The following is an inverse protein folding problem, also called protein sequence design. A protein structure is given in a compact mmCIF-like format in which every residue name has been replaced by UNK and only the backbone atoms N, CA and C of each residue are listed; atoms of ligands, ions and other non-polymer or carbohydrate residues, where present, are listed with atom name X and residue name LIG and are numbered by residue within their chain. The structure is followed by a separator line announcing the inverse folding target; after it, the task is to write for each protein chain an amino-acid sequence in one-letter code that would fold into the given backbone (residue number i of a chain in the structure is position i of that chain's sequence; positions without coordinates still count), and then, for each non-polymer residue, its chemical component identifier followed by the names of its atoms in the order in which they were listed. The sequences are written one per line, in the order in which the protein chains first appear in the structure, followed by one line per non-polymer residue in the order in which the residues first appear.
data_IF_193785173787
#
_entry.id   IF_193785173787
#
_cell.length_a   1.000
_cell.length_b   1.000
_cell.length_c   1.000
_cell.angle_alpha   90.00
_cell.angle_beta   90.00
_cell.angle_gamma   90.00
#
_symmetry.space_group_name_H-M   'P 1'
#
loop_
_entity.id
_entity.type
_entity.pdbx_description
1 polymer ?
2 polymer ?
3 water ?
#
loop_
_entity_poly.entity_id
_entity_poly.type
_entity_poly.pdbx_seq_one_letter_code
_entity_poly.pdbx_strand_id
2 'polyribonucleotide' 'CACACAC' ?
#
# COMPACT_ATOMS: atom_id res chain seq x y z
N UNK A 1 -3.69 11.73 -22.97
CA UNK A 1 -2.54 12.54 -22.61
C UNK A 1 -2.38 12.69 -21.07
N UNK A 2 -1.27 13.30 -20.67
CA UNK A 2 -0.91 13.50 -19.26
C UNK A 2 -1.13 14.94 -18.80
N UNK A 3 -2.19 15.58 -19.25
CA UNK A 3 -2.43 16.97 -18.92
C UNK A 3 -3.44 17.18 -17.77
N UNK A 4 -4.08 16.13 -17.24
CA UNK A 4 -5.10 16.34 -16.22
C UNK A 4 -4.50 16.31 -14.82
N UNK A 5 -4.89 17.30 -14.01
CA UNK A 5 -4.40 17.45 -12.65
C UNK A 5 -5.45 16.99 -11.64
N UNK A 6 -4.96 16.42 -10.55
CA UNK A 6 -5.73 16.15 -9.34
C UNK A 6 -5.27 17.15 -8.28
N UNK A 7 -6.23 17.85 -7.66
CA UNK A 7 -5.90 18.82 -6.62
C UNK A 7 -6.54 18.34 -5.32
N UNK A 8 -5.71 17.98 -4.34
CA UNK A 8 -6.18 17.42 -3.10
C UNK A 8 -5.88 18.30 -1.90
N UNK A 9 -6.48 17.92 -0.76
CA UNK A 9 -6.38 18.63 0.50
C UNK A 9 -6.97 20.04 0.40
N UNK A 10 -8.24 20.07 0.05
CA UNK A 10 -8.93 21.33 -0.15
C UNK A 10 -9.84 21.61 1.02
N UNK A 11 -10.01 22.90 1.31
CA UNK A 11 -10.92 23.34 2.37
C UNK A 11 -12.35 22.84 2.10
N UNK A 12 -13.17 22.93 3.14
CA UNK A 12 -14.55 22.48 3.05
C UNK A 12 -15.34 23.38 2.09
N UNK A 13 -14.96 24.65 1.99
CA UNK A 13 -15.67 25.63 1.18
C UNK A 13 -14.87 26.14 -0.03
N UNK A 14 -13.73 25.51 -0.34
CA UNK A 14 -13.04 25.81 -1.59
C UNK A 14 -13.93 25.50 -2.78
N UNK A 15 -13.95 26.42 -3.75
CA UNK A 15 -14.76 26.27 -4.93
C UNK A 15 -13.94 26.67 -6.14
N UNK A 16 -14.52 26.51 -7.35
CA UNK A 16 -13.76 26.79 -8.57
C UNK A 16 -13.12 28.17 -8.59
N UNK A 17 -13.81 29.19 -8.10
CA UNK A 17 -13.27 30.53 -8.16
C UNK A 17 -11.92 30.61 -7.46
N UNK A 18 -11.78 30.01 -6.27
CA UNK A 18 -10.50 30.01 -5.57
C UNK A 18 -9.39 29.39 -6.43
N UNK A 19 -9.66 28.21 -7.01
CA UNK A 19 -8.66 27.53 -7.83
C UNK A 19 -8.32 28.33 -9.09
N UNK A 20 -9.33 28.92 -9.69
CA UNK A 20 -9.05 29.81 -10.80
C UNK A 20 -8.10 30.93 -10.37
N UNK A 21 -8.25 31.42 -9.14
CA UNK A 21 -7.37 32.49 -8.67
C UNK A 21 -5.97 31.97 -8.42
N UNK A 22 -5.87 30.73 -7.93
CA UNK A 22 -4.57 30.16 -7.64
C UNK A 22 -3.77 29.99 -8.93
N UNK A 23 -4.41 29.44 -9.95
CA UNK A 23 -3.67 29.21 -11.18
C UNK A 23 -3.33 30.52 -11.87
N UNK A 24 -4.26 31.49 -11.88
CA UNK A 24 -3.97 32.82 -12.41
C UNK A 24 -2.78 33.44 -11.70
N UNK A 25 -2.78 33.39 -10.38
CA UNK A 25 -1.71 34.03 -9.61
C UNK A 25 -0.40 33.28 -9.78
N UNK A 26 -0.46 31.96 -9.88
CA UNK A 26 0.71 31.23 -10.28
C UNK A 26 0.92 31.25 -11.78
N UNK A 27 0.13 32.03 -12.53
CA UNK A 27 0.29 32.18 -13.98
C UNK A 27 0.46 30.83 -14.67
N UNK A 28 -0.34 29.85 -14.26
CA UNK A 28 -0.40 28.53 -14.89
C UNK A 28 -1.67 28.48 -15.72
N UNK A 29 -1.60 28.33 -17.03
CA UNK A 29 -2.83 28.23 -17.81
C UNK A 29 -3.54 26.92 -17.53
N UNK A 30 -4.86 26.95 -17.70
CA UNK A 30 -5.63 25.71 -17.67
C UNK A 30 -6.48 25.65 -18.93
N UNK A 31 -6.79 24.42 -19.35
CA UNK A 31 -7.46 24.16 -20.62
C UNK A 31 -8.97 24.03 -20.52
N UNK A 32 -9.53 24.02 -19.31
CA UNK A 32 -10.95 23.93 -19.10
C UNK A 32 -11.39 24.24 -17.68
N UNK A 33 -12.61 23.83 -17.32
CA UNK A 33 -13.14 24.17 -16.01
C UNK A 33 -12.53 23.35 -14.89
N UNK A 34 -12.66 23.87 -13.67
CA UNK A 34 -12.35 23.14 -12.44
C UNK A 34 -13.59 22.39 -11.95
N UNK A 35 -13.41 21.11 -11.63
CA UNK A 35 -14.47 20.27 -11.08
C UNK A 35 -14.16 19.95 -9.62
N UNK A 36 -14.78 20.69 -8.72
CA UNK A 36 -14.53 20.57 -7.28
C UNK A 36 -15.44 19.51 -6.67
N UNK A 37 -14.84 18.55 -5.97
CA UNK A 37 -15.65 17.62 -5.18
C UNK A 37 -15.55 18.07 -3.74
N UNK A 38 -15.36 17.16 -2.79
CA UNK A 38 -15.24 17.56 -1.39
C UNK A 38 -13.84 17.24 -0.93
N UNK A 39 -13.01 18.29 -0.80
CA UNK A 39 -11.61 18.14 -0.48
C UNK A 39 -10.70 17.94 -1.66
N UNK A 40 -11.24 17.69 -2.86
CA UNK A 40 -10.38 17.55 -4.02
C UNK A 40 -11.09 18.10 -5.27
N UNK A 41 -10.28 18.41 -6.29
CA UNK A 41 -10.80 18.90 -7.56
C UNK A 41 -9.94 18.37 -8.69
N UNK A 42 -10.40 18.64 -9.91
CA UNK A 42 -9.73 18.22 -11.14
C UNK A 42 -9.71 19.39 -12.09
N UNK A 43 -8.64 19.51 -12.88
CA UNK A 43 -8.59 20.51 -13.94
C UNK A 43 -7.57 20.05 -14.98
N UNK A 44 -7.83 20.41 -16.23
CA UNK A 44 -6.94 20.07 -17.33
C UNK A 44 -6.04 21.25 -17.66
N UNK A 45 -4.76 20.97 -17.84
CA UNK A 45 -3.77 21.88 -18.36
C UNK A 45 -3.63 21.74 -19.88
N UNK A 46 -3.18 22.79 -20.57
CA UNK A 46 -3.10 22.71 -22.04
C UNK A 46 -2.17 21.61 -22.51
N UNK A 47 -1.09 21.33 -21.78
CA UNK A 47 -0.16 20.29 -22.18
C UNK A 47 0.52 19.72 -20.94
N UNK A 48 1.26 18.63 -21.16
CA UNK A 48 1.98 17.99 -20.06
C UNK A 48 2.92 18.95 -19.34
N UNK A 49 3.59 19.83 -20.07
CA UNK A 49 4.57 20.72 -19.44
C UNK A 49 3.96 21.59 -18.36
N UNK A 50 2.81 22.21 -18.67
CA UNK A 50 2.14 23.06 -17.68
C UNK A 50 1.67 22.25 -16.49
N UNK A 51 1.11 21.06 -16.75
CA UNK A 51 0.76 20.15 -15.67
C UNK A 51 1.96 19.92 -14.75
N UNK A 52 3.14 19.65 -15.32
CA UNK A 52 4.30 19.43 -14.48
C UNK A 52 4.68 20.70 -13.75
N UNK A 53 4.54 21.85 -14.42
CA UNK A 53 4.82 23.13 -13.76
C UNK A 53 3.90 23.35 -12.58
N UNK A 54 2.62 22.99 -12.74
CA UNK A 54 1.68 23.17 -11.64
C UNK A 54 2.06 22.32 -10.45
N UNK A 55 2.49 21.09 -10.71
CA UNK A 55 2.91 20.19 -9.64
C UNK A 55 4.11 20.79 -8.91
N UNK A 56 5.17 21.14 -9.65
CA UNK A 56 6.38 21.66 -9.03
C UNK A 56 6.10 22.92 -8.20
N UNK A 57 5.29 23.84 -8.73
CA UNK A 57 5.16 25.15 -8.12
C UNK A 57 4.10 25.20 -7.02
N UNK A 58 3.10 24.34 -7.05
CA UNK A 58 1.98 24.43 -6.12
C UNK A 58 1.95 23.33 -5.07
N UNK A 59 2.37 22.12 -5.42
CA UNK A 59 2.15 20.96 -4.56
C UNK A 59 2.90 21.11 -3.23
N UNK A 60 2.18 21.01 -2.13
CA UNK A 60 2.73 21.15 -0.80
C UNK A 60 3.03 22.58 -0.38
N UNK A 61 3.21 23.46 -1.35
CA UNK A 61 3.57 24.87 -1.08
C UNK A 61 2.34 25.76 -0.95
N UNK A 62 1.63 25.96 -2.06
CA UNK A 62 0.49 26.86 -2.10
C UNK A 62 -0.53 26.56 -1.00
N UNK A 63 -0.74 27.53 -0.12
CA UNK A 63 -1.76 27.45 0.90
C UNK A 63 -3.03 28.12 0.41
N UNK A 64 -4.18 27.57 0.78
CA UNK A 64 -5.48 28.13 0.39
C UNK A 64 -6.45 27.90 1.53
N UNK A 65 -7.06 28.99 2.01
CA UNK A 65 -7.85 28.95 3.25
C UNK A 65 -7.05 28.27 4.35
N UNK A 66 -5.78 28.66 4.44
CA UNK A 66 -4.86 28.13 5.41
C UNK A 66 -4.40 26.70 5.19
N UNK A 67 -5.06 25.90 4.25
CA UNK A 67 -4.68 24.50 4.01
C UNK A 67 -3.80 24.39 2.76
N UNK A 68 -2.67 23.70 2.85
CA UNK A 68 -1.80 23.57 1.67
C UNK A 68 -2.32 22.56 0.67
N UNK A 69 -2.06 22.84 -0.61
CA UNK A 69 -2.62 22.08 -1.72
C UNK A 69 -1.71 20.92 -2.09
N UNK A 70 -2.30 19.77 -2.43
CA UNK A 70 -1.61 18.70 -3.15
C UNK A 70 -2.04 18.73 -4.61
N UNK A 71 -1.06 18.76 -5.53
CA UNK A 71 -1.30 18.74 -6.97
C UNK A 71 -0.49 17.60 -7.57
N UNK A 72 -1.18 16.68 -8.24
CA UNK A 72 -0.58 15.47 -8.80
C UNK A 72 -1.14 15.23 -10.21
N UNK A 73 -0.47 14.39 -10.96
CA UNK A 73 -1.09 13.88 -12.16
C UNK A 73 -2.33 13.07 -11.78
N UNK A 74 -3.48 13.43 -12.33
CA UNK A 74 -4.68 12.63 -12.07
C UNK A 74 -4.58 11.28 -12.77
N UNK A 75 -4.66 10.21 -12.00
CA UNK A 75 -4.56 8.88 -12.59
C UNK A 75 -5.73 8.07 -12.08
N UNK A 76 -6.65 7.66 -12.94
CA UNK A 76 -7.73 6.78 -12.50
C UNK A 76 -7.16 5.54 -11.86
N UNK A 77 -7.85 5.05 -10.83
CA UNK A 77 -7.37 3.87 -10.11
C UNK A 77 -7.10 2.71 -11.07
N UNK A 78 -7.97 2.52 -12.06
CA UNK A 78 -7.83 1.41 -13.00
C UNK A 78 -6.58 1.54 -13.86
N UNK A 79 -6.04 2.75 -13.99
CA UNK A 79 -4.89 3.00 -14.84
C UNK A 79 -3.58 3.10 -14.06
N UNK A 80 -3.55 2.63 -12.81
CA UNK A 80 -2.33 2.60 -12.01
C UNK A 80 -1.70 1.22 -12.19
N UNK A 81 -1.03 1.04 -13.32
CA UNK A 81 -0.51 -0.28 -13.59
C UNK A 81 1.01 -0.23 -13.65
N UNK A 82 1.59 0.00 -14.83
CA UNK A 82 3.03 -0.21 -15.00
C UNK A 82 3.87 1.06 -15.00
N UNK A 83 3.26 2.24 -15.08
CA UNK A 83 3.97 3.46 -15.44
C UNK A 83 4.10 4.42 -14.25
N UNK A 84 5.31 4.92 -14.05
CA UNK A 84 5.62 5.85 -12.97
C UNK A 84 6.25 7.11 -13.56
N UNK A 85 6.21 8.19 -12.80
CA UNK A 85 7.05 9.35 -13.06
C UNK A 85 7.94 9.58 -11.85
N UNK A 86 9.23 9.78 -12.11
CA UNK A 86 10.23 10.07 -11.08
C UNK A 86 10.69 11.50 -11.24
N UNK A 87 10.56 12.29 -10.17
CA UNK A 87 10.90 13.71 -10.16
C UNK A 87 11.96 13.95 -9.11
N UNK A 88 12.57 15.13 -9.21
CA UNK A 88 13.66 15.55 -8.32
C UNK A 88 14.92 14.72 -8.51
N UNK A 89 15.20 14.31 -9.74
CA UNK A 89 16.39 13.52 -10.03
C UNK A 89 17.59 14.46 -10.02
N UNK A 90 18.69 14.09 -9.36
CA UNK A 90 19.90 14.91 -9.39
C UNK A 90 20.23 15.33 -10.81
N UNK A 91 20.55 16.61 -11.02
CA UNK A 91 20.58 17.17 -12.37
C UNK A 91 21.41 16.40 -13.41
N UNK A 92 22.70 16.19 -13.19
CA UNK A 92 23.55 15.60 -14.22
C UNK A 92 23.78 14.11 -14.02
N UNK A 93 22.96 13.46 -13.19
CA UNK A 93 23.10 12.04 -12.95
C UNK A 93 23.01 11.24 -14.24
N UNK A 94 24.03 10.41 -14.48
CA UNK A 94 24.04 9.49 -15.62
C UNK A 94 22.87 8.54 -15.55
N UNK A 95 22.31 8.22 -16.72
CA UNK A 95 21.22 7.26 -16.75
C UNK A 95 21.63 5.85 -16.32
N UNK A 96 22.91 5.49 -16.44
CA UNK A 96 23.35 4.20 -15.94
C UNK A 96 23.12 4.08 -14.43
N UNK A 97 23.24 5.19 -13.70
CA UNK A 97 23.04 5.18 -12.25
C UNK A 97 21.56 5.06 -11.91
N UNK A 98 20.72 5.89 -12.54
CA UNK A 98 19.28 5.76 -12.34
C UNK A 98 18.78 4.38 -12.75
N UNK A 99 19.19 3.91 -13.92
CA UNK A 99 18.73 2.63 -14.40
C UNK A 99 19.13 1.50 -13.45
N UNK A 100 20.35 1.57 -12.88
CA UNK A 100 20.78 0.51 -11.99
C UNK A 100 19.85 0.42 -10.77
N UNK A 101 19.22 1.52 -10.39
CA UNK A 101 18.22 1.42 -9.31
C UNK A 101 16.91 0.84 -9.85
N UNK A 102 16.50 1.26 -11.03
CA UNK A 102 15.19 0.82 -11.52
C UNK A 102 15.16 -0.68 -11.72
N UNK A 103 16.24 -1.27 -12.26
CA UNK A 103 16.26 -2.70 -12.53
C UNK A 103 16.18 -3.54 -11.26
N UNK A 104 16.40 -2.94 -10.09
CA UNK A 104 16.37 -3.70 -8.85
C UNK A 104 14.95 -4.10 -8.46
N UNK A 105 13.92 -3.64 -9.17
CA UNK A 105 12.53 -3.93 -8.84
C UNK A 105 11.74 -4.52 -10.01
N UNK A 106 12.38 -4.84 -11.11
CA UNK A 106 11.66 -5.38 -12.24
C UNK A 106 12.39 -5.10 -13.55
N UNK A 107 11.69 -5.43 -14.63
CA UNK A 107 12.15 -5.15 -15.98
C UNK A 107 11.58 -3.81 -16.39
N UNK A 108 12.44 -2.92 -16.86
CA UNK A 108 12.04 -1.61 -17.33
C UNK A 108 11.93 -1.66 -18.85
N UNK A 109 10.71 -1.52 -19.36
CA UNK A 109 10.51 -1.57 -20.81
C UNK A 109 10.78 -0.23 -21.47
N UNK A 110 10.53 0.87 -20.77
CA UNK A 110 10.80 2.16 -21.35
C UNK A 110 11.20 3.12 -20.25
N UNK A 111 12.04 4.07 -20.61
CA UNK A 111 12.54 5.05 -19.67
C UNK A 111 12.81 6.31 -20.47
N UNK A 112 12.02 7.34 -20.27
CA UNK A 112 12.05 8.50 -21.15
C UNK A 112 12.18 9.79 -20.35
N UNK A 113 12.96 10.71 -20.86
CA UNK A 113 13.16 11.99 -20.18
C UNK A 113 11.98 12.93 -20.40
N UNK A 114 11.62 13.67 -19.36
CA UNK A 114 10.62 14.73 -19.48
C UNK A 114 11.39 16.03 -19.30
N UNK A 115 11.40 16.86 -20.34
CA UNK A 115 12.23 18.04 -20.26
C UNK A 115 11.50 19.12 -19.49
N UNK A 116 12.12 19.61 -18.43
CA UNK A 116 11.50 20.46 -17.44
C UNK A 116 12.36 21.70 -17.25
N UNK A 117 11.74 22.76 -16.73
CA UNK A 117 12.42 24.02 -16.49
C UNK A 117 13.04 24.10 -15.11
N UNK A 118 12.82 23.11 -14.27
CA UNK A 118 13.54 23.03 -13.02
C UNK A 118 14.96 22.50 -13.27
N UNK A 119 15.77 22.50 -12.21
CA UNK A 119 17.14 22.02 -12.35
C UNK A 119 17.18 20.50 -12.37
N UNK A 120 16.46 19.87 -11.44
CA UNK A 120 16.31 18.44 -11.39
C UNK A 120 15.73 17.88 -12.69
N UNK A 121 15.88 16.58 -12.87
CA UNK A 121 15.34 15.87 -14.02
C UNK A 121 14.06 15.14 -13.65
N UNK A 122 13.30 14.77 -14.67
CA UNK A 122 12.05 14.05 -14.54
C UNK A 122 12.05 12.99 -15.63
N UNK A 123 11.79 11.73 -15.28
CA UNK A 123 11.70 10.67 -16.29
C UNK A 123 10.43 9.85 -16.06
N UNK A 124 9.86 9.37 -17.16
CA UNK A 124 8.71 8.47 -17.16
C UNK A 124 9.20 7.05 -17.41
N UNK A 125 8.74 6.12 -16.57
CA UNK A 125 9.21 4.75 -16.55
C UNK A 125 8.03 3.81 -16.81
N UNK A 126 8.24 2.78 -17.64
CA UNK A 126 7.31 1.66 -17.77
C UNK A 126 7.99 0.35 -17.40
N UNK A 127 7.46 -0.32 -16.37
CA UNK A 127 7.89 -1.65 -15.94
C UNK A 127 7.08 -2.74 -16.65
N UNK A 128 7.54 -3.99 -16.51
CA UNK A 128 6.82 -5.09 -17.14
C UNK A 128 5.40 -5.22 -16.62
N UNK A 129 5.21 -5.11 -15.31
CA UNK A 129 3.97 -5.52 -14.67
C UNK A 129 3.59 -4.56 -13.55
N UNK A 130 2.30 -4.63 -13.20
CA UNK A 130 1.73 -3.93 -12.05
C UNK A 130 2.52 -4.19 -10.78
N UNK A 131 2.85 -5.45 -10.49
CA UNK A 131 3.54 -5.77 -9.25
C UNK A 131 4.89 -5.07 -9.17
N UNK A 132 5.60 -5.02 -10.30
CA UNK A 132 6.93 -4.42 -10.33
C UNK A 132 6.89 -2.91 -10.14
N UNK A 133 5.94 -2.23 -10.79
CA UNK A 133 5.80 -0.80 -10.62
C UNK A 133 5.45 -0.44 -9.17
N UNK A 134 4.53 -1.21 -8.58
CA UNK A 134 4.14 -0.99 -7.18
C UNK A 134 5.36 -1.07 -6.27
N UNK A 135 6.16 -2.12 -6.44
CA UNK A 135 7.39 -2.25 -5.66
C UNK A 135 8.33 -1.07 -5.89
N UNK A 136 8.58 -0.73 -7.16
CA UNK A 136 9.49 0.38 -7.46
C UNK A 136 8.99 1.69 -6.84
N UNK A 137 7.66 1.91 -6.87
CA UNK A 137 7.11 3.09 -6.21
C UNK A 137 7.34 3.04 -4.70
N UNK A 138 7.13 1.88 -4.08
CA UNK A 138 7.28 1.79 -2.62
C UNK A 138 8.72 2.06 -2.19
N UNK A 139 9.68 1.51 -2.92
CA UNK A 139 11.07 1.63 -2.51
C UNK A 139 11.78 2.85 -3.07
N UNK A 140 11.26 3.50 -4.12
CA UNK A 140 12.00 4.62 -4.69
C UNK A 140 11.43 5.99 -4.30
N UNK A 141 10.16 6.07 -3.93
CA UNK A 141 9.62 7.33 -3.41
C UNK A 141 10.25 7.62 -2.07
N UNK A 142 11.00 8.72 -1.99
CA UNK A 142 11.67 9.09 -0.77
C UNK A 142 13.13 8.69 -0.70
N UNK A 143 13.61 7.84 -1.61
CA UNK A 143 15.01 7.44 -1.61
C UNK A 143 15.91 8.63 -1.88
N UNK A 144 16.96 8.78 -1.05
CA UNK A 144 17.86 9.92 -1.15
C UNK A 144 19.06 9.57 -2.04
N UNK A 145 19.21 10.29 -3.13
CA UNK A 145 20.25 10.03 -4.11
C UNK A 145 21.07 11.31 -4.29
N UNK A 146 22.38 11.23 -4.03
CA UNK A 146 23.21 12.39 -3.73
C UNK A 146 22.54 13.07 -2.54
N UNK A 147 21.88 14.19 -2.80
CA UNK A 147 21.22 14.93 -1.73
C UNK A 147 19.75 15.12 -2.04
N UNK A 148 19.30 14.67 -3.21
CA UNK A 148 17.94 14.83 -3.65
C UNK A 148 17.10 13.63 -3.21
N UNK A 149 15.91 13.93 -2.72
CA UNK A 149 14.94 12.90 -2.40
C UNK A 149 14.08 12.64 -3.64
N UNK A 150 14.07 11.38 -4.09
CA UNK A 150 13.36 11.07 -5.32
C UNK A 150 11.87 11.12 -5.07
N UNK A 151 11.13 11.67 -6.03
CA UNK A 151 9.68 11.75 -5.96
C UNK A 151 9.09 10.84 -7.04
N UNK A 152 8.36 9.80 -6.61
CA UNK A 152 7.84 8.76 -7.49
C UNK A 152 6.33 8.72 -7.34
N UNK A 153 5.64 8.61 -8.47
CA UNK A 153 4.19 8.58 -8.49
C UNK A 153 3.71 7.84 -9.75
N UNK A 154 2.44 7.42 -9.72
CA UNK A 154 1.82 6.80 -10.88
C UNK A 154 1.55 7.87 -11.96
N UNK A 155 1.56 7.42 -13.21
CA UNK A 155 0.95 8.14 -14.33
C UNK A 155 0.03 7.17 -15.06
N UNK A 156 -0.93 7.66 -15.86
CA UNK A 156 -1.87 6.73 -16.50
C UNK A 156 -1.17 5.65 -17.33
N UNK A 157 -1.50 4.40 -17.05
CA UNK A 157 -1.14 3.28 -17.92
C UNK A 157 -2.40 2.92 -18.70
N UNK A 158 -2.51 3.44 -19.93
CA UNK A 158 -3.75 3.30 -20.67
C UNK A 158 -3.79 2.07 -21.56
N UNK A 159 -2.69 1.31 -21.62
CA UNK A 159 -2.56 0.13 -22.48
C UNK A 159 -2.35 -1.11 -21.63
N UNK A 160 -3.42 -1.64 -21.06
CA UNK A 160 -3.31 -2.92 -20.35
C UNK A 160 -4.66 -3.63 -20.31
N UNK C 1 3.29 -13.03 23.19
CA UNK C 1 3.29 -11.99 22.15
C UNK C 1 2.68 -12.50 20.85
N UNK C 2 2.54 -11.61 19.87
CA UNK C 2 1.96 -12.01 18.60
C UNK C 2 3.03 -12.22 17.54
N UNK C 3 4.18 -12.73 17.94
CA UNK C 3 5.27 -12.96 17.01
C UNK C 3 5.31 -14.38 16.48
N UNK C 4 4.45 -15.28 16.96
CA UNK C 4 4.57 -16.69 16.61
C UNK C 4 3.72 -17.02 15.39
N UNK C 5 4.33 -17.72 14.43
CA UNK C 5 3.66 -18.09 13.20
C UNK C 5 3.34 -19.58 13.15
N UNK C 6 2.20 -19.88 12.54
CA UNK C 6 1.83 -21.24 12.17
C UNK C 6 2.02 -21.40 10.67
N UNK C 7 2.72 -22.46 10.26
CA UNK C 7 2.97 -22.74 8.85
C UNK C 7 2.27 -24.06 8.53
N UNK C 8 1.25 -24.00 7.67
CA UNK C 8 0.44 -25.15 7.34
C UNK C 8 0.52 -25.49 5.86
N UNK C 9 -0.03 -26.66 5.54
CA UNK C 9 -0.07 -27.22 4.19
C UNK C 9 1.35 -27.49 3.67
N UNK C 10 2.08 -28.31 4.42
CA UNK C 10 3.42 -28.69 4.03
C UNK C 10 3.43 -30.15 3.57
N UNK C 11 4.28 -30.45 2.59
CA UNK C 11 4.52 -31.81 2.17
C UNK C 11 5.18 -32.61 3.29
N UNK C 12 5.24 -33.93 3.11
CA UNK C 12 5.83 -34.82 4.10
C UNK C 12 7.35 -34.66 4.20
N UNK C 13 8.00 -34.22 3.12
CA UNK C 13 9.45 -34.08 3.15
C UNK C 13 9.88 -32.62 3.27
N UNK C 14 8.95 -31.71 3.55
CA UNK C 14 9.33 -30.38 3.99
C UNK C 14 10.05 -30.50 5.33
N UNK C 15 11.16 -29.80 5.47
CA UNK C 15 11.91 -29.82 6.69
C UNK C 15 12.43 -28.43 7.00
N UNK C 16 13.07 -28.25 8.17
CA UNK C 16 13.54 -26.91 8.55
C UNK C 16 14.41 -26.22 7.49
N UNK C 17 15.33 -26.94 6.84
CA UNK C 17 16.15 -26.32 5.80
C UNK C 17 15.30 -25.75 4.67
N UNK C 18 14.25 -26.47 4.27
CA UNK C 18 13.32 -25.92 3.27
C UNK C 18 12.70 -24.62 3.76
N UNK C 19 12.20 -24.60 4.99
CA UNK C 19 11.55 -23.40 5.52
C UNK C 19 12.53 -22.25 5.66
N UNK C 20 13.73 -22.56 6.17
CA UNK C 20 14.77 -21.56 6.29
C UNK C 20 15.05 -20.91 4.93
N UNK C 21 15.07 -21.71 3.86
CA UNK C 21 15.32 -21.13 2.55
C UNK C 21 14.16 -20.24 2.11
N UNK C 22 12.92 -20.66 2.39
CA UNK C 22 11.77 -19.88 1.97
C UNK C 22 11.81 -18.50 2.62
N UNK C 23 12.09 -18.47 3.94
CA UNK C 23 12.11 -17.19 4.65
C UNK C 23 13.32 -16.37 4.25
N UNK C 24 14.47 -17.03 4.07
CA UNK C 24 15.66 -16.37 3.54
C UNK C 24 15.35 -15.71 2.20
N UNK C 25 14.64 -16.41 1.31
CA UNK C 25 14.35 -15.86 -0.02
C UNK C 25 13.30 -14.75 0.01
N UNK C 26 12.29 -14.86 0.86
CA UNK C 26 11.37 -13.75 1.04
C UNK C 26 11.93 -12.66 1.95
N UNK C 27 13.20 -12.77 2.30
CA UNK C 27 13.89 -11.79 3.14
C UNK C 27 13.08 -11.45 4.40
N UNK C 28 12.52 -12.47 5.04
CA UNK C 28 11.84 -12.29 6.31
C UNK C 28 12.73 -12.84 7.41
N UNK C 29 13.20 -12.03 8.34
CA UNK C 29 13.98 -12.56 9.47
C UNK C 29 13.10 -13.41 10.38
N UNK C 30 13.73 -14.38 11.03
CA UNK C 30 13.07 -15.17 12.05
C UNK C 30 13.93 -15.13 13.31
N UNK C 31 13.27 -15.32 14.47
CA UNK C 31 13.92 -15.16 15.76
C UNK C 31 14.38 -16.48 16.39
N UNK C 32 14.01 -17.63 15.84
CA UNK C 32 14.45 -18.90 16.40
C UNK C 32 14.29 -20.05 15.44
N UNK C 33 14.34 -21.29 15.93
CA UNK C 33 14.33 -22.43 15.02
C UNK C 33 12.94 -22.68 14.46
N UNK C 34 12.90 -23.44 13.36
CA UNK C 34 11.68 -23.98 12.80
C UNK C 34 11.40 -25.32 13.45
N UNK C 35 10.18 -25.49 13.93
CA UNK C 35 9.73 -26.76 14.52
C UNK C 35 8.73 -27.37 13.55
N UNK C 36 9.17 -28.32 12.78
CA UNK C 36 8.33 -28.98 11.78
C UNK C 36 7.62 -30.18 12.41
N UNK C 37 6.30 -30.22 12.26
CA UNK C 37 5.56 -31.43 12.60
C UNK C 37 5.25 -32.12 11.28
N UNK C 38 4.04 -32.62 11.08
CA UNK C 38 3.71 -33.29 9.82
C UNK C 38 2.64 -32.50 9.09
N UNK C 39 3.04 -31.82 8.02
CA UNK C 39 2.13 -30.95 7.33
C UNK C 39 2.05 -29.54 7.90
N UNK C 40 2.62 -29.31 9.09
CA UNK C 40 2.66 -27.98 9.65
C UNK C 40 3.95 -27.79 10.45
N UNK C 41 4.30 -26.52 10.64
CA UNK C 41 5.46 -26.16 11.43
C UNK C 41 5.17 -24.84 12.15
N UNK C 42 6.11 -24.45 13.02
CA UNK C 42 6.02 -23.22 13.79
C UNK C 42 7.36 -22.51 13.78
N UNK C 43 7.34 -21.18 13.82
CA UNK C 43 8.56 -20.38 13.95
C UNK C 43 8.20 -19.01 14.49
N UNK C 44 9.17 -18.40 15.20
CA UNK C 44 8.99 -17.08 15.81
C UNK C 44 9.61 -15.98 14.96
N UNK C 45 8.88 -14.96 14.75
CA UNK C 45 9.40 -13.76 14.14
C UNK C 45 9.88 -12.77 15.20
N UNK C 46 10.83 -11.89 14.84
CA UNK C 46 11.40 -10.96 15.83
C UNK C 46 10.38 -10.01 16.43
N UNK C 47 9.37 -9.60 15.67
CA UNK C 47 8.38 -8.65 16.15
C UNK C 47 7.04 -8.95 15.49
N UNK C 48 5.99 -8.30 15.99
CA UNK C 48 4.69 -8.44 15.37
C UNK C 48 4.72 -8.00 13.91
N UNK C 49 5.46 -6.93 13.63
CA UNK C 49 5.49 -6.42 12.26
C UNK C 49 5.93 -7.45 11.25
N UNK C 50 7.03 -8.17 11.56
CA UNK C 50 7.55 -9.21 10.64
C UNK C 50 6.61 -10.39 10.52
N UNK C 51 5.95 -10.78 11.63
CA UNK C 51 4.93 -11.81 11.56
C UNK C 51 3.84 -11.44 10.56
N UNK C 52 3.34 -10.21 10.62
CA UNK C 52 2.30 -9.82 9.69
C UNK C 52 2.84 -9.74 8.28
N UNK C 53 4.07 -9.22 8.14
CA UNK C 53 4.72 -9.15 6.83
C UNK C 53 4.92 -10.55 6.25
N UNK C 54 5.27 -11.52 7.09
CA UNK C 54 5.39 -12.90 6.60
C UNK C 54 4.03 -13.42 6.15
N UNK C 55 2.96 -13.09 6.89
CA UNK C 55 1.62 -13.54 6.54
C UNK C 55 1.21 -13.01 5.18
N UNK C 56 1.32 -11.68 5.01
CA UNK C 56 0.91 -11.04 3.77
C UNK C 56 1.67 -11.61 2.57
N UNK C 57 2.98 -11.83 2.71
CA UNK C 57 3.81 -12.14 1.54
C UNK C 57 3.81 -13.61 1.16
N UNK C 58 3.59 -14.51 2.10
CA UNK C 58 3.73 -15.94 1.84
C UNK C 58 2.43 -16.71 1.81
N UNK C 59 1.44 -16.33 2.63
CA UNK C 59 0.28 -17.19 2.84
C UNK C 59 -0.50 -17.39 1.55
N UNK C 60 -0.71 -18.65 1.18
CA UNK C 60 -1.40 -19.00 -0.03
C UNK C 60 -0.60 -18.80 -1.31
N UNK C 61 0.42 -17.94 -1.29
CA UNK C 61 1.19 -17.62 -2.50
C UNK C 61 2.37 -18.57 -2.66
N UNK C 62 3.37 -18.43 -1.80
CA UNK C 62 4.60 -19.20 -1.82
C UNK C 62 4.34 -20.70 -1.91
N UNK C 63 4.77 -21.32 -3.01
CA UNK C 63 4.64 -22.77 -3.16
C UNK C 63 5.94 -23.46 -2.79
N UNK C 64 5.82 -24.64 -2.19
CA UNK C 64 6.98 -25.43 -1.84
C UNK C 64 6.65 -26.90 -2.05
N UNK C 65 7.45 -27.57 -2.87
CA UNK C 65 7.13 -28.91 -3.35
C UNK C 65 5.73 -28.92 -3.97
N UNK C 66 5.48 -27.89 -4.79
CA UNK C 66 4.22 -27.73 -5.49
C UNK C 66 3.04 -27.33 -4.64
N UNK C 67 3.14 -27.39 -3.30
CA UNK C 67 2.00 -27.07 -2.44
C UNK C 67 2.12 -25.64 -1.91
N UNK C 68 1.06 -24.85 -1.97
CA UNK C 68 1.11 -23.49 -1.44
C UNK C 68 1.06 -23.47 0.09
N UNK C 69 1.77 -22.51 0.67
CA UNK C 69 1.92 -22.45 2.12
C UNK C 69 0.84 -21.61 2.72
N UNK C 70 0.33 -22.06 3.87
CA UNK C 70 -0.54 -21.24 4.72
C UNK C 70 0.30 -20.68 5.85
N UNK C 71 0.27 -19.37 6.03
CA UNK C 71 1.01 -18.74 7.11
C UNK C 71 0.06 -17.84 7.87
N UNK C 72 -0.07 -18.11 9.17
CA UNK C 72 -1.03 -17.44 10.04
C UNK C 72 -0.40 -17.16 11.41
N UNK C 73 -1.03 -16.29 12.17
CA UNK C 73 -0.68 -16.18 13.59
C UNK C 73 -0.96 -17.48 14.30
N UNK C 74 0.05 -18.02 14.96
CA UNK C 74 -0.14 -19.21 15.77
C UNK C 74 -0.95 -18.86 17.02
N UNK C 75 -2.08 -19.56 17.22
CA UNK C 75 -2.92 -19.36 18.39
C UNK C 75 -3.25 -20.72 19.01
N UNK C 76 -2.82 -21.00 20.24
CA UNK C 76 -3.26 -22.23 20.90
C UNK C 76 -4.78 -22.33 20.91
N UNK C 77 -5.29 -23.57 20.84
CA UNK C 77 -6.74 -23.75 20.87
C UNK C 77 -7.35 -23.11 22.10
N UNK C 78 -6.68 -23.25 23.26
CA UNK C 78 -7.18 -22.70 24.52
C UNK C 78 -7.27 -21.18 24.49
N UNK C 79 -6.55 -20.53 23.59
CA UNK C 79 -6.52 -19.08 23.50
C UNK C 79 -7.37 -18.52 22.34
N UNK C 80 -8.30 -19.32 21.81
CA UNK C 80 -9.19 -18.87 20.75
C UNK C 80 -10.51 -18.42 21.38
N UNK C 81 -10.50 -17.23 21.97
CA UNK C 81 -11.67 -16.78 22.71
C UNK C 81 -12.29 -15.54 22.08
N UNK C 82 -11.93 -14.34 22.53
CA UNK C 82 -12.68 -13.15 22.12
C UNK C 82 -12.01 -12.32 21.05
N UNK C 83 -10.75 -12.60 20.70
CA UNK C 83 -9.93 -11.66 19.97
C UNK C 83 -9.66 -12.15 18.56
N UNK C 84 -9.90 -11.27 17.58
CA UNK C 84 -9.66 -11.58 16.18
C UNK C 84 -8.78 -10.52 15.54
N UNK C 85 -8.17 -10.89 14.43
CA UNK C 85 -7.53 -9.93 13.53
C UNK C 85 -8.27 -9.93 12.21
N UNK C 86 -8.61 -8.74 11.73
CA UNK C 86 -9.26 -8.55 10.44
C UNK C 86 -8.27 -7.89 9.50
N UNK C 87 -8.03 -8.52 8.36
CA UNK C 87 -7.11 -8.02 7.36
C UNK C 87 -7.88 -7.80 6.06
N UNK C 88 -7.21 -7.11 5.13
CA UNK C 88 -7.77 -6.78 3.81
C UNK C 88 -8.93 -5.78 3.93
N UNK C 89 -8.79 -4.82 4.83
CA UNK C 89 -9.80 -3.77 4.95
C UNK C 89 -9.55 -2.75 3.84
N UNK C 90 -10.59 -2.33 3.11
CA UNK C 90 -10.43 -1.25 2.12
C UNK C 90 -9.71 -0.06 2.74
N UNK C 91 -8.68 0.48 2.06
CA UNK C 91 -7.78 1.43 2.71
C UNK C 91 -8.45 2.61 3.40
N UNK C 92 -9.29 3.35 2.69
CA UNK C 92 -9.87 4.58 3.22
C UNK C 92 -11.25 4.34 3.83
N UNK C 93 -11.55 3.09 4.19
CA UNK C 93 -12.81 2.73 4.81
C UNK C 93 -13.11 3.49 6.11
N UNK C 94 -14.34 3.99 6.17
CA UNK C 94 -14.91 4.55 7.38
C UNK C 94 -14.88 3.56 8.52
N UNK C 95 -14.47 4.11 9.60
CA UNK C 95 -14.33 3.52 10.89
C UNK C 95 -15.69 3.26 11.56
N UNK C 96 -16.64 4.14 11.24
CA UNK C 96 -18.08 4.00 11.50
C UNK C 96 -18.67 2.88 10.66
N UNK C 97 -18.16 2.68 9.43
CA UNK C 97 -18.68 1.64 8.55
C UNK C 97 -18.22 0.26 9.02
N UNK C 98 -16.93 0.13 9.30
CA UNK C 98 -16.42 -1.12 9.86
C UNK C 98 -17.14 -1.43 11.18
N UNK C 99 -17.25 -0.43 12.04
CA UNK C 99 -17.94 -0.65 13.32
C UNK C 99 -19.36 -1.11 13.11
N UNK C 100 -20.05 -0.57 12.10
CA UNK C 100 -21.43 -0.96 11.83
C UNK C 100 -21.53 -2.44 11.48
N UNK C 101 -20.47 -3.02 10.90
CA UNK C 101 -20.47 -4.45 10.65
C UNK C 101 -20.17 -5.24 11.92
N UNK C 102 -19.19 -4.79 12.71
CA UNK C 102 -18.75 -5.57 13.86
C UNK C 102 -19.83 -5.70 14.92
N UNK C 103 -20.60 -4.64 15.18
CA UNK C 103 -21.64 -4.67 16.23
C UNK C 103 -22.73 -5.66 15.91
N UNK C 104 -22.82 -6.09 14.65
CA UNK C 104 -23.88 -7.01 14.27
C UNK C 104 -23.67 -8.41 14.83
N UNK C 105 -22.55 -8.67 15.49
CA UNK C 105 -22.30 -10.01 16.02
C UNK C 105 -21.97 -10.02 17.49
N UNK C 106 -22.01 -8.88 18.16
CA UNK C 106 -21.69 -8.84 19.56
C UNK C 106 -21.21 -7.46 19.96
N UNK C 107 -20.78 -7.37 21.21
CA UNK C 107 -20.28 -6.13 21.78
C UNK C 107 -18.79 -6.01 21.48
N UNK C 108 -18.36 -4.85 20.99
CA UNK C 108 -16.95 -4.64 20.66
C UNK C 108 -16.27 -3.93 21.84
N UNK C 109 -15.36 -4.64 22.51
CA UNK C 109 -14.68 -4.09 23.67
C UNK C 109 -13.51 -3.20 23.30
N UNK C 110 -12.81 -3.50 22.20
CA UNK C 110 -11.76 -2.66 21.66
C UNK C 110 -11.60 -2.96 20.17
N UNK C 111 -11.18 -1.96 19.43
CA UNK C 111 -10.89 -2.08 18.01
C UNK C 111 -9.72 -1.16 17.74
N UNK C 112 -8.58 -1.73 17.42
CA UNK C 112 -7.34 -0.96 17.36
C UNK C 112 -6.68 -1.22 16.02
N UNK C 113 -6.14 -0.15 15.43
CA UNK C 113 -5.52 -0.28 14.11
C UNK C 113 -4.12 -0.89 14.23
N UNK C 114 -3.78 -1.71 13.25
CA UNK C 114 -2.46 -2.34 13.14
C UNK C 114 -1.74 -1.68 11.96
N UNK C 115 -0.56 -1.14 12.22
CA UNK C 115 0.18 -0.40 11.20
C UNK C 115 0.83 -1.38 10.24
N UNK C 116 0.54 -1.22 8.94
CA UNK C 116 0.91 -2.20 7.93
C UNK C 116 1.61 -1.52 6.75
N UNK C 117 2.34 -2.33 5.97
CA UNK C 117 3.01 -1.86 4.76
C UNK C 117 2.17 -1.99 3.51
N UNK C 118 1.07 -2.73 3.55
CA UNK C 118 0.17 -2.71 2.41
C UNK C 118 -0.72 -1.47 2.46
N UNK C 119 -1.47 -1.28 1.38
CA UNK C 119 -2.42 -0.18 1.37
C UNK C 119 -3.69 -0.51 2.16
N UNK C 120 -4.13 -1.77 2.10
CA UNK C 120 -5.25 -2.23 2.93
C UNK C 120 -4.96 -1.96 4.41
N UNK C 121 -6.03 -1.96 5.20
CA UNK C 121 -5.92 -1.76 6.63
C UNK C 121 -6.09 -3.08 7.39
N UNK C 122 -5.65 -3.05 8.65
CA UNK C 122 -5.63 -4.20 9.54
C UNK C 122 -6.07 -3.71 10.90
N UNK C 123 -7.00 -4.45 11.55
CA UNK C 123 -7.46 -4.11 12.89
C UNK C 123 -7.40 -5.35 13.79
N UNK C 124 -7.19 -5.11 15.08
CA UNK C 124 -7.36 -6.13 16.12
C UNK C 124 -8.65 -5.83 16.88
N UNK C 125 -9.48 -6.85 17.06
CA UNK C 125 -10.80 -6.67 17.65
C UNK C 125 -10.95 -7.57 18.87
N UNK C 126 -11.54 -7.04 19.94
CA UNK C 126 -11.93 -7.80 21.12
C UNK C 126 -13.45 -7.72 21.31
N UNK C 127 -14.11 -8.89 21.27
CA UNK C 127 -15.54 -9.03 21.51
C UNK C 127 -15.80 -9.37 22.99
N UNK C 128 -17.08 -9.25 23.40
CA UNK C 128 -17.47 -9.56 24.79
C UNK C 128 -17.20 -11.02 25.16
N UNK C 129 -17.52 -11.95 24.26
CA UNK C 129 -17.56 -13.36 24.59
C UNK C 129 -16.97 -14.18 23.45
N UNK C 130 -16.60 -15.41 23.82
CA UNK C 130 -16.16 -16.41 22.85
C UNK C 130 -17.19 -16.59 21.75
N UNK C 131 -18.47 -16.77 22.12
CA UNK C 131 -19.50 -17.05 21.13
C UNK C 131 -19.61 -15.91 20.11
N UNK C 132 -19.45 -14.67 20.59
CA UNK C 132 -19.56 -13.49 19.71
C UNK C 132 -18.40 -13.43 18.72
N UNK C 133 -17.17 -13.67 19.19
CA UNK C 133 -16.03 -13.65 18.27
C UNK C 133 -16.17 -14.75 17.22
N UNK C 134 -16.63 -15.93 17.63
CA UNK C 134 -16.79 -17.03 16.68
C UNK C 134 -17.73 -16.66 15.56
N UNK C 135 -18.89 -16.09 15.92
CA UNK C 135 -19.84 -15.63 14.91
C UNK C 135 -19.21 -14.60 13.99
N UNK C 136 -18.55 -13.58 14.58
CA UNK C 136 -17.91 -12.55 13.79
C UNK C 136 -16.89 -13.15 12.84
N UNK C 137 -16.14 -14.15 13.30
CA UNK C 137 -15.19 -14.83 12.42
C UNK C 137 -15.89 -15.55 11.28
N UNK C 138 -16.98 -16.24 11.57
CA UNK C 138 -17.65 -17.02 10.53
C UNK C 138 -18.31 -16.10 9.49
N UNK C 139 -18.91 -14.99 9.90
CA UNK C 139 -19.65 -14.17 8.97
C UNK C 139 -18.82 -13.07 8.34
N UNK C 140 -17.68 -12.73 8.91
CA UNK C 140 -16.88 -11.67 8.33
C UNK C 140 -15.72 -12.20 7.51
N UNK C 141 -15.31 -13.43 7.74
CA UNK C 141 -14.33 -14.05 6.86
C UNK C 141 -14.97 -14.31 5.51
N UNK C 142 -14.43 -13.66 4.46
CA UNK C 142 -14.95 -13.80 3.13
C UNK C 142 -15.94 -12.74 2.72
N UNK C 143 -16.43 -11.94 3.65
CA UNK C 143 -17.37 -10.90 3.31
C UNK C 143 -16.71 -9.86 2.40
N UNK C 144 -17.37 -9.56 1.28
CA UNK C 144 -16.83 -8.64 0.28
C UNK C 144 -17.31 -7.25 0.65
N UNK C 145 -16.38 -6.38 1.02
CA UNK C 145 -16.74 -5.06 1.51
C UNK C 145 -16.10 -4.03 0.58
N UNK C 146 -16.94 -3.20 -0.03
CA UNK C 146 -16.52 -2.45 -1.20
C UNK C 146 -15.99 -3.45 -2.22
N UNK C 147 -14.66 -3.55 -2.24
CA UNK C 147 -13.92 -4.16 -3.32
C UNK C 147 -13.04 -5.32 -2.85
N UNK C 148 -12.74 -5.41 -1.55
CA UNK C 148 -11.84 -6.40 -0.97
C UNK C 148 -12.60 -7.50 -0.22
N UNK C 149 -12.10 -8.72 -0.31
CA UNK C 149 -12.60 -9.82 0.52
C UNK C 149 -11.87 -9.80 1.86
N UNK C 150 -12.63 -9.72 2.96
CA UNK C 150 -12.05 -9.60 4.29
C UNK C 150 -11.51 -10.95 4.75
N UNK C 151 -10.35 -10.90 5.40
CA UNK C 151 -9.70 -12.06 5.98
C UNK C 151 -9.74 -11.91 7.50
N UNK C 152 -10.36 -12.86 8.17
CA UNK C 152 -10.56 -12.81 9.61
C UNK C 152 -9.92 -14.06 10.18
N UNK C 153 -9.21 -13.89 11.30
CA UNK C 153 -8.55 -15.00 11.98
C UNK C 153 -8.42 -14.66 13.46
N UNK C 154 -8.18 -15.68 14.28
CA UNK C 154 -7.92 -15.51 15.71
C UNK C 154 -6.55 -14.87 15.98
N UNK C 155 -6.48 -14.16 17.11
CA UNK C 155 -5.20 -13.82 17.74
C UNK C 155 -5.25 -14.29 19.19
N UNK C 156 -4.11 -14.47 19.83
CA UNK C 156 -4.14 -14.97 21.21
C UNK C 156 -4.97 -14.10 22.13
N UNK C 157 -5.91 -14.73 22.85
CA UNK C 157 -6.58 -14.13 24.01
C UNK C 157 -5.95 -14.75 25.26
N UNK C 158 -5.04 -14.00 25.90
CA UNK C 158 -4.29 -14.48 27.04
C UNK C 158 -4.96 -14.17 28.37
N UNK C 159 -6.07 -13.42 28.33
CA UNK C 159 -6.79 -13.00 29.52
C UNK C 159 -8.17 -13.67 29.52
N UNK C 160 -8.17 -14.99 29.74
CA UNK C 160 -9.35 -15.83 29.86
C UNK C 160 -10.64 -15.28 29.22
#
# INVERSE_FOLDING_TARGET
SMNKLYIGNLSDHAGPADLESVFKDAKIPVAGPFLVKTGYAFVDCPDEGWALKAIEALSGKMELHGKPMEVEHSVPKRQRIRKLQIRNIPPHLQWEVLDSLLVQYGVVESCEQVNTDSETAVVNVTYSSKDQARQALDKLNGFQLENFTLKVAYIPDETAAQ
SMNKLYIGNLSDHAGPADLESVFKDAKIPVAGPFLVKTGYAFVDCPDEGWALKAIEALSGKMELHGKPMEVEHSVPKRQRIRKLQIRNIPPHLQWEVLDSLLVQYGVVESCEQVNTDSETAVVNVTYSSKDQARQALDKLNGFQLENFTLKVAYIPDETAAQ
#
